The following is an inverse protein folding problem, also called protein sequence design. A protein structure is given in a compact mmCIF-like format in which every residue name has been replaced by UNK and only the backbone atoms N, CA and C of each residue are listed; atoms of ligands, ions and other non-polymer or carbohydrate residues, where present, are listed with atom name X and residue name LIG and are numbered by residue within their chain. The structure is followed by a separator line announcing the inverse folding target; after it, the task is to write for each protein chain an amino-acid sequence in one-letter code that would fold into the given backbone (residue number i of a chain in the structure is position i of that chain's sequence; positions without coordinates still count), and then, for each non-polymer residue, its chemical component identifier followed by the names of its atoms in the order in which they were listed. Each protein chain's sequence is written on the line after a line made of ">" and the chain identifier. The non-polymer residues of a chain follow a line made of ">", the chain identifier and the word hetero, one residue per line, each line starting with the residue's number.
data_IF_845849723728
#
_entry.id   IF_845849723728
#
_cell.length_a   1.000
_cell.length_b   1.000
_cell.length_c   1.000
_cell.angle_alpha   90.00
_cell.angle_beta   90.00
_cell.angle_gamma   90.00
#
_symmetry.space_group_name_H-M   'P 1'
#
loop_
_entity.id
_entity.type
_entity.pdbx_description
1 polymer ?
#
# COMPACT_ATOMS: atom_id res chain seq x y z
N UNK A 1 12.96 18.91 6.01
CA UNK A 1 12.19 19.22 4.37
C UNK A 1 10.50 19.17 5.39
N UNK A 2 9.87 19.79 5.07
CA UNK A 2 8.28 19.49 5.55
C UNK A 2 7.78 19.23 3.91
N UNK A 3 7.04 18.00 4.47
CA UNK A 3 6.36 17.37 3.27
C UNK A 3 4.66 17.26 3.94
N UNK A 4 3.66 17.26 3.36
CA UNK A 4 2.28 17.19 3.70
C UNK A 4 1.84 16.58 2.10
N UNK A 5 1.03 15.00 2.30
CA UNK A 5 0.48 15.03 1.36
C UNK A 5 -1.12 14.73 2.04
N UNK A 6 -1.47 15.63 0.72
CA UNK A 6 -3.04 15.56 0.65
C UNK A 6 -3.92 14.54 -0.72
N UNK A 7 -5.39 14.55 -0.67
CA UNK A 7 -6.03 13.59 -1.83
C UNK A 7 -5.11 13.93 -2.94
N UNK A 8 -4.86 15.47 -3.65
CA UNK A 8 -5.01 15.73 -4.75
C UNK A 8 -3.14 16.03 -5.42
N UNK A 9 -2.52 16.52 -4.20
CA UNK A 9 -1.29 17.02 -4.10
C UNK A 9 -0.62 16.96 -2.84
N UNK A 10 0.78 17.52 -3.21
CA UNK A 10 1.93 17.53 -2.35
C UNK A 10 2.01 19.01 -1.84
N UNK A 11 2.52 19.17 -0.45
CA UNK A 11 2.60 20.63 -0.41
C UNK A 11 4.61 19.96 0.04
N UNK A 12 5.52 20.53 -0.68
CA UNK A 12 7.11 20.37 -0.02
C UNK A 12 7.65 21.88 -0.14
N UNK A 13 8.26 21.59 1.73
CA UNK A 13 8.46 23.54 1.66
C UNK A 13 7.50 24.32 1.38
N UNK A 14 6.19 24.21 0.91
CA UNK A 14 5.24 25.37 1.38
C UNK A 14 4.73 25.49 -0.37
N UNK A 15 5.51 24.86 -1.21
CA UNK A 15 5.07 24.55 -2.74
C UNK A 15 4.04 23.73 -2.83
N UNK A 16 3.43 24.05 -3.80
CA UNK A 16 2.02 22.93 -4.07
C UNK A 16 2.32 22.20 -5.34
N UNK A 17 2.05 20.98 -5.48
CA UNK A 17 2.33 20.55 -6.71
C UNK A 17 0.86 19.42 -7.07
N UNK A 18 0.20 19.75 -7.45
CA UNK A 18 -1.15 19.03 -8.09
C UNK A 18 -0.95 18.16 -9.12
N UNK A 19 -1.54 16.76 -8.79
CA UNK A 19 -1.76 15.69 -10.08
C UNK A 19 -2.76 15.65 -10.88
N UNK A 20 -2.64 14.90 -12.01
CA UNK A 20 -3.86 14.99 -13.19
C UNK A 20 -5.18 14.05 -12.09
N UNK A 21 -4.33 12.86 -11.32
CA UNK A 21 -5.18 12.23 -10.42
C UNK A 21 -4.58 12.28 -9.38
N UNK A 22 -6.09 11.52 -8.35
CA UNK A 22 -5.59 11.47 -6.81
C UNK A 22 -4.41 10.70 -6.45
N UNK A 23 -3.74 11.04 -5.33
CA UNK A 23 -3.01 10.24 -4.76
C UNK A 23 -3.26 9.38 -3.73
N UNK A 24 -3.49 7.94 -3.93
CA UNK A 24 -3.82 6.67 -3.26
C UNK A 24 -2.70 6.36 -2.36
N UNK A 25 -1.68 6.23 -2.19
CA UNK A 25 -0.62 6.25 -1.53
C UNK A 25 0.54 6.89 -1.11
N UNK A 26 1.23 7.18 -0.65
CA UNK A 26 3.09 7.72 -0.61
C UNK A 26 3.33 7.07 0.89
N UNK A 27 5.40 6.91 0.03
CA UNK A 27 5.94 6.53 0.77
C UNK A 27 7.30 7.76 0.75
N UNK A 28 7.53 8.27 2.19
CA UNK A 28 8.64 9.48 2.32
C UNK A 28 9.46 8.50 2.89
N UNK A 29 10.81 8.74 2.09
CA UNK A 29 12.33 7.91 2.18
C UNK A 29 13.34 8.77 2.01
N UNK A 30 14.18 8.76 2.82
CA UNK A 30 14.89 10.02 2.73
C UNK A 30 14.40 11.46 1.96
N UNK A 31 15.11 11.62 0.86
CA UNK A 31 14.76 12.89 0.56
C UNK A 31 14.10 13.14 -0.90
N UNK A 32 13.07 12.06 -0.82
CA UNK A 32 12.27 11.85 -2.40
C UNK A 32 10.50 11.67 -1.69
N UNK A 33 9.59 11.72 -2.28
CA UNK A 33 8.37 11.28 -1.60
C UNK A 33 8.00 10.52 -3.71
N UNK A 34 7.62 9.24 -3.22
CA UNK A 34 6.94 8.01 -3.93
C UNK A 34 5.34 8.25 -3.99
N UNK A 35 5.17 8.48 -4.83
CA UNK A 35 3.45 8.56 -5.04
C UNK A 35 2.81 7.82 -5.56
N UNK A 36 2.25 6.97 -5.30
CA UNK A 36 0.89 6.49 -6.40
C UNK A 36 -0.10 7.04 -6.77
N UNK A 37 -0.30 7.30 -7.67
CA UNK A 37 -2.02 7.88 -8.29
C UNK A 37 -3.07 7.28 -8.58
N UNK A 38 -4.06 7.23 -8.63
CA UNK A 38 -5.08 6.19 -8.18
C UNK A 38 -6.02 6.81 -9.93
N UNK A 39 -6.05 5.84 -11.13
CA UNK A 39 -6.45 5.77 -12.23
C UNK A 39 -8.02 6.19 -12.01
N UNK A 40 -8.38 7.38 -12.02
CA UNK A 40 -10.08 7.76 -11.88
C UNK A 40 -10.83 8.49 -13.53
N UNK A 41 -11.53 8.09 -13.41
CA UNK A 41 -12.27 8.49 -15.23
C UNK A 41 -12.42 9.95 -14.76
N UNK A 42 -12.17 10.77 -13.47
CA UNK A 42 -11.88 12.58 -13.62
C UNK A 42 -10.70 12.82 -13.23
N UNK A 43 -9.85 13.63 -14.22
CA UNK A 43 -9.26 14.55 -13.99
C UNK A 43 -9.52 15.60 -13.36
N UNK A 44 -8.48 16.15 -12.42
CA UNK A 44 -8.59 17.18 -11.49
C UNK A 44 -8.06 18.32 -12.87
N UNK A 45 -8.64 19.46 -12.34
CA UNK A 45 -7.81 20.26 -13.93
C UNK A 45 -6.67 21.26 -12.89
N UNK A 46 -5.93 22.00 -13.75
CA UNK A 46 -4.86 22.65 -13.44
C UNK A 46 -3.65 21.87 -12.90
N UNK A 47 -3.69 20.64 -13.09
CA UNK A 47 -2.33 19.63 -12.81
C UNK A 47 -1.33 20.27 -13.06
N UNK A 48 -0.22 20.17 -12.53
CA UNK A 48 1.19 20.37 -12.60
C UNK A 48 2.07 19.43 -13.36
N UNK A 49 1.52 17.71 -13.19
CA UNK A 49 2.37 16.53 -13.79
C UNK A 49 0.77 15.40 -14.47
N UNK A 50 1.14 15.25 -15.98
CA UNK A 50 0.30 14.72 -16.56
C UNK A 50 0.71 13.30 -16.53
N UNK A 51 0.00 12.45 -16.80
CA UNK A 51 0.17 10.80 -16.65
C UNK A 51 -0.49 10.12 -17.98
N UNK A 52 0.31 10.03 -18.69
CA UNK A 52 0.07 9.98 -20.66
C UNK A 52 -0.59 8.49 -20.24
N UNK A 53 -0.08 7.30 -19.39
CA UNK A 53 -0.33 5.71 -19.34
C UNK A 53 -0.18 5.52 -18.34
N UNK A 54 -1.62 4.51 -18.04
CA UNK A 54 -1.88 4.16 -16.73
C UNK A 54 -1.24 3.05 -15.93
N UNK A 55 -0.69 2.12 -16.49
CA UNK A 55 0.63 1.53 -16.35
C UNK A 55 2.03 1.81 -15.43
N UNK A 56 1.64 3.29 -15.81
CA UNK A 56 3.21 4.36 -15.08
C UNK A 56 2.40 5.45 -14.08
N UNK A 57 1.67 4.86 -13.12
CA UNK A 57 1.19 5.82 -12.40
C UNK A 57 1.70 5.39 -10.90
N UNK A 58 2.61 4.96 -10.82
CA UNK A 58 3.63 5.27 -9.48
C UNK A 58 4.98 6.30 -9.91
N UNK A 59 4.95 7.59 -9.42
CA UNK A 59 5.99 8.25 -9.32
C UNK A 59 6.97 9.34 -8.51
N UNK A 60 8.15 9.33 -8.47
CA UNK A 60 8.93 9.78 -7.37
C UNK A 60 9.08 11.64 -8.29
N UNK A 61 8.96 12.35 -6.82
CA UNK A 61 9.20 13.94 -6.48
C UNK A 61 10.15 14.05 -5.99
N UNK A 62 11.15 14.35 -6.31
CA UNK A 62 12.34 15.13 -4.89
C UNK A 62 11.89 16.38 -4.48
N UNK A 63 12.95 16.65 -3.30
CA UNK A 63 12.74 18.03 -2.18
C UNK A 63 12.00 19.27 -3.09
N UNK A 64 12.34 19.50 -3.78
CA UNK A 64 12.49 20.66 -4.58
C UNK A 64 11.05 20.81 -5.79
N UNK A 65 10.35 19.59 -5.15
CA UNK A 65 9.17 19.09 -6.11
C UNK A 65 9.19 18.80 -7.56
N UNK A 66 10.10 18.52 -8.27
CA UNK A 66 10.98 17.98 -9.34
C UNK A 66 10.46 16.94 -9.81
N UNK A 67 9.71 16.53 -10.75
CA UNK A 67 9.61 14.67 -10.98
C UNK A 67 11.08 14.38 -11.80
N UNK A 68 11.39 13.33 -10.31
CA UNK A 68 12.39 12.40 -10.64
C UNK A 68 12.19 11.42 -11.75
N UNK A 69 11.50 10.63 -11.25
CA UNK A 69 11.20 9.31 -12.68
C UNK A 69 9.69 8.75 -12.53
N UNK A 70 9.57 8.18 -13.29
CA UNK A 70 8.11 7.17 -12.90
C UNK A 70 8.38 5.73 -13.54
N UNK A 71 7.71 5.19 -12.84
CA UNK A 71 7.62 3.65 -12.84
C UNK A 71 7.87 3.17 -14.42
N UNK A 72 8.68 2.21 -14.72
CA UNK A 72 8.60 1.35 -15.51
C UNK A 72 7.45 0.82 -16.23
N UNK A 73 7.20 1.00 -17.29
CA UNK A 73 5.13 -0.25 -18.22
C UNK A 73 5.91 -1.08 -17.42
N UNK A 74 4.35 -1.83 -17.02
CA UNK A 74 4.43 -3.79 -16.82
C UNK A 74 3.68 -4.00 -18.24
N UNK A 75 4.23 -4.40 -19.30
CA UNK A 75 3.11 -5.13 -20.27
C UNK A 75 2.24 -5.84 -19.77
N UNK A 76 1.00 -5.55 -19.82
CA UNK A 76 -0.40 -6.43 -19.99
C UNK A 76 -0.92 -5.90 -20.79
N UNK A 77 -2.26 -7.00 -21.19
CA UNK A 77 -3.19 -7.16 -22.55
C UNK A 77 -4.55 -6.39 -21.37
N UNK A 78 -4.38 -5.87 -20.01
CA UNK A 78 -5.67 -5.35 -19.91
C UNK A 78 -5.64 -3.73 -19.98
N UNK A 79 -6.74 -3.34 -20.55
CA UNK A 79 -7.36 -1.52 -20.79
C UNK A 79 -7.06 -0.84 -19.91
N UNK A 80 -7.25 -1.81 -18.35
CA UNK A 80 -7.32 -0.42 -17.73
C UNK A 80 -5.91 -1.29 -16.45
N UNK A 81 -4.83 -1.71 -16.74
CA UNK A 81 -4.03 -2.46 -16.21
C UNK A 81 -2.75 -1.08 -15.84
N UNK A 82 -2.76 -1.42 -14.06
CA UNK A 82 -2.24 -0.15 -13.08
C UNK A 82 -1.62 -0.79 -12.01
N UNK A 83 -1.01 0.51 -11.15
CA UNK A 83 -0.50 0.23 -9.73
C UNK A 83 -1.53 0.58 -9.07
N UNK A 84 -2.14 -0.16 -7.94
CA UNK A 84 -2.75 0.33 -7.21
C UNK A 84 -2.84 -0.20 -5.43
N UNK A 85 -1.56 -0.38 -5.33
CA UNK A 85 -1.16 -0.54 -3.73
C UNK A 85 0.53 -0.02 -4.20
N UNK A 86 0.93 0.68 -2.55
CA UNK A 86 2.48 1.17 -2.72
C UNK A 86 2.96 0.59 -1.32
N UNK A 87 4.09 -0.03 -0.89
CA UNK A 87 4.48 -0.11 -0.04
C UNK A 87 5.93 -0.34 0.34
N UNK A 88 6.65 -0.06 1.52
CA UNK A 88 7.96 -0.78 1.78
C UNK A 88 7.89 -2.00 2.61
N UNK A 89 9.03 -2.62 2.68
CA UNK A 89 9.07 -4.04 3.54
C UNK A 89 10.61 -4.29 3.80
N UNK A 90 10.91 -4.16 5.01
CA UNK A 90 12.33 -3.88 5.07
C UNK A 90 13.50 -2.97 4.85
N UNK A 91 13.76 -3.34 3.78
CA UNK A 91 14.69 -2.33 2.61
C UNK A 91 14.41 -2.36 1.10
N UNK A 92 12.83 -3.37 0.82
CA UNK A 92 12.58 -3.08 -0.43
C UNK A 92 11.31 -2.07 -0.70
N UNK A 93 11.24 -1.82 -1.84
CA UNK A 93 10.34 -0.90 -2.69
C UNK A 93 9.02 -1.82 -3.45
N UNK A 94 8.18 -1.64 -3.02
CA UNK A 94 7.11 -2.85 -3.33
C UNK A 94 5.80 -1.87 -4.17
N UNK A 95 5.13 -2.58 -4.94
CA UNK A 95 3.75 -2.30 -5.56
C UNK A 95 3.23 -2.89 -6.16
N UNK A 96 1.71 -3.31 -5.67
CA UNK A 96 0.83 -4.18 -6.30
C UNK A 96 -0.05 -3.66 -7.66
N UNK A 97 -0.11 -4.54 -8.65
CA UNK A 97 -0.19 -3.74 -10.12
C UNK A 97 -1.46 -5.21 -10.87
N UNK A 98 -1.91 -4.59 -11.72
CA UNK A 98 -3.28 -5.94 -11.53
C UNK A 98 -2.40 -7.18 -12.37
N UNK A 99 -1.47 -6.80 -12.84
CA UNK A 99 -0.38 -8.20 -13.34
C UNK A 99 0.51 -9.19 -12.13
N UNK A 100 0.18 -8.77 -10.51
CA UNK A 100 0.90 -8.92 -9.84
C UNK A 100 1.72 -8.51 -8.48
N UNK A 101 2.76 -8.58 -7.49
CA UNK A 101 3.52 -8.17 -6.76
C UNK A 101 4.98 -7.76 -7.76
N UNK A 102 5.22 -6.42 -7.69
CA UNK A 102 6.69 -5.77 -8.35
C UNK A 102 7.48 -5.11 -7.43
N UNK A 103 8.41 -5.33 -6.92
CA UNK A 103 9.83 -5.01 -6.56
C UNK A 103 10.52 -3.89 -7.73
N UNK A 104 10.24 -2.85 -7.18
CA UNK A 104 11.00 -1.19 -8.31
C UNK A 104 12.19 -0.62 -7.47
N UNK A 105 13.07 0.02 -8.16
CA UNK A 105 14.24 0.43 -7.50
C UNK A 105 13.64 1.83 -7.59
N UNK A 106 13.66 2.29 -5.92
CA UNK A 106 13.24 3.79 -5.78
C UNK A 106 14.19 5.14 -6.44
N UNK A 107 15.44 4.18 -6.75
CA UNK A 107 16.18 5.73 -7.42
C UNK A 107 15.92 6.07 -8.77
N UNK A 108 15.24 4.79 -9.51
CA UNK A 108 15.27 4.42 -11.06
C UNK A 108 13.80 4.85 -11.48
N UNK A 109 12.98 3.76 -10.50
CA UNK A 109 11.68 3.51 -11.08
C UNK A 109 11.82 2.39 -11.75
N UNK A 110 13.24 1.58 -12.21
CA UNK A 110 13.25 0.26 -12.98
C UNK A 110 12.12 -1.00 -11.93
N UNK A 111 11.69 -1.89 -12.81
CA UNK A 111 11.44 -2.68 -11.99
C UNK A 111 12.35 -4.24 -12.24
N UNK A 112 12.75 -4.59 -10.76
CA UNK A 112 13.66 -5.25 -10.38
C UNK A 112 13.32 -7.08 -10.07
N UNK A 113 12.10 -7.03 -9.80
CA UNK A 113 11.62 -8.19 -9.63
C UNK A 113 9.88 -8.15 -10.04
N UNK A 114 9.34 -9.34 -10.27
CA UNK A 114 8.10 -10.07 -10.49
C UNK A 114 7.15 -11.39 -9.33
N UNK A 115 6.66 -10.89 -8.56
CA UNK A 115 5.64 -12.24 -8.25
C UNK A 115 4.64 -12.33 -8.55
N UNK A 116 3.59 -13.51 -8.40
CA UNK A 116 2.58 -13.28 -8.46
C UNK A 116 1.46 -12.83 -7.07
N UNK A 117 0.39 -12.30 -7.25
CA UNK A 117 -0.24 -11.84 -6.75
C UNK A 117 -0.20 -12.92 -4.80
N UNK A 118 -0.48 -13.72 -5.23
CA UNK A 118 -0.35 -14.81 -3.53
C UNK A 118 1.21 -14.92 -3.09
N UNK A 119 2.32 -14.02 -3.80
CA UNK A 119 3.04 -14.29 -3.31
C UNK A 119 4.40 -13.13 -2.95
N UNK A 120 5.04 -12.99 -1.97
CA UNK A 120 5.80 -11.83 -1.00
C UNK A 120 7.39 -12.23 -0.85
N UNK A 121 8.18 -11.40 -1.05
CA UNK A 121 9.66 -12.05 -0.49
C UNK A 121 9.48 -11.08 0.87
N UNK A 122 10.13 -12.08 1.34
CA UNK A 122 10.68 -11.70 2.92
C UNK A 122 11.92 -12.17 3.14
N UNK A 123 12.86 -11.23 3.42
CA UNK A 123 14.57 -11.80 3.49
C UNK A 123 14.76 -12.11 2.18
N UNK A 124 15.69 -13.65 2.12
CA UNK A 124 15.97 -14.54 1.40
C UNK A 124 14.88 -15.47 0.66
N UNK A 125 14.07 -15.14 1.22
CA UNK A 125 12.73 -16.11 0.63
C UNK A 125 11.48 -15.93 0.18
N UNK A 126 10.69 -16.43 -0.90
CA UNK A 126 9.59 -16.00 -1.21
C UNK A 126 8.17 -16.86 -0.57
N UNK A 127 7.54 -16.08 -0.14
CA UNK A 127 6.45 -16.53 1.08
C UNK A 127 5.07 -16.56 -0.32
N UNK A 128 4.75 -17.95 -0.19
CA UNK A 128 3.80 -18.21 -0.89
C UNK A 128 2.10 -18.17 0.21
N UNK A 129 1.60 -17.04 0.01
CA UNK A 129 0.33 -17.08 0.08
C UNK A 129 -1.01 -17.35 0.31
N UNK A 130 -2.29 -17.93 1.12
CA UNK A 130 -3.07 -18.23 0.90
C UNK A 130 -4.16 -17.76 -0.54
N UNK A 131 -4.06 -16.21 -0.41
CA UNK A 131 -4.31 -15.44 -1.12
C UNK A 131 -3.80 -14.03 -2.20
N UNK A 132 -4.18 -13.28 -2.89
CA UNK A 132 -3.87 -12.00 -3.09
C UNK A 132 -3.65 -10.73 -1.66
N UNK A 133 -2.45 -10.63 -1.87
CA UNK A 133 -1.87 -9.39 -0.98
C UNK A 133 -2.99 -8.36 -1.06
N UNK A 134 -3.63 -7.55 0.59
CA UNK A 134 -4.36 -6.64 0.49
C UNK A 134 -3.58 -5.13 1.63
N UNK A 135 -2.50 -5.73 2.02
CA UNK A 135 -2.36 -4.69 3.00
C UNK A 135 -0.84 -5.54 3.53
N UNK A 136 0.39 -4.85 3.83
CA UNK A 136 1.15 -5.12 4.70
C UNK A 136 1.78 -3.94 5.38
N UNK A 137 1.78 -4.96 6.71
CA UNK A 137 2.55 -3.53 7.49
C UNK A 137 3.82 -4.06 8.59
N UNK A 138 4.80 -3.46 8.84
CA UNK A 138 5.75 -3.73 9.48
C UNK A 138 5.74 -3.17 10.81
N UNK A 139 5.91 -3.58 11.81
CA UNK A 139 4.98 -3.36 13.41
C UNK A 139 6.50 -3.87 14.16
N UNK A 140 6.93 -3.26 14.97
CA UNK A 140 8.12 -3.93 15.83
C UNK A 140 9.02 -4.65 15.00
N UNK A 141 9.10 -5.71 15.38
CA UNK A 141 10.42 -6.84 14.61
C UNK A 141 9.51 -8.17 13.56
N UNK A 142 7.88 -7.47 13.37
CA UNK A 142 7.48 -8.24 12.29
C UNK A 142 6.85 -8.09 11.34
N UNK A 143 6.23 -8.56 10.33
CA UNK A 143 5.82 -8.45 9.33
C UNK A 143 4.27 -8.90 8.95
N UNK A 144 3.49 -7.66 9.30
CA UNK A 144 1.84 -8.19 9.06
C UNK A 144 1.19 -8.09 8.02
N UNK A 145 0.72 -9.31 7.27
CA UNK A 145 0.00 -9.01 6.13
C UNK A 145 -1.23 -9.41 6.27
N UNK A 146 -2.37 -8.83 5.68
CA UNK A 146 -3.50 -9.30 5.02
C UNK A 146 -3.88 -9.75 3.78
N UNK A 147 -4.15 -11.09 3.44
CA UNK A 147 -4.44 -11.61 2.01
C UNK A 147 -6.04 -11.51 1.95
N UNK A 148 -6.57 -11.25 0.87
CA UNK A 148 -8.00 -11.68 0.11
C UNK A 148 -7.86 -12.95 -0.63
N UNK A 149 -9.42 -13.63 0.20
CA UNK A 149 -9.71 -14.93 -0.39
C UNK A 149 -10.96 -15.52 0.28
N UNK A 150 -11.55 -16.27 -0.10
CA UNK A 150 -12.39 -16.91 0.33
C UNK A 150 -13.26 -16.56 1.91
N UNK A 151 -12.05 -16.72 2.88
CA UNK A 151 -12.21 -16.64 3.94
C UNK A 151 -11.37 -15.31 4.76
N UNK A 152 -10.30 -15.13 4.23
CA UNK A 152 -9.44 -13.55 4.39
C UNK A 152 -8.47 -13.84 5.79
N UNK A 153 -7.29 -13.95 5.33
CA UNK A 153 -6.15 -14.54 6.26
C UNK A 153 -5.02 -12.83 6.79
N UNK A 154 -4.87 -13.18 8.20
CA UNK A 154 -4.14 -12.70 8.70
C UNK A 154 -3.16 -13.32 9.09
N UNK A 155 -1.43 -12.66 8.53
CA UNK A 155 -0.25 -13.19 8.86
C UNK A 155 0.38 -12.28 9.61
N UNK A 156 1.68 -12.98 10.43
CA UNK A 156 2.61 -12.62 11.00
C UNK A 156 3.88 -13.38 10.67
N UNK A 157 4.45 -12.70 10.18
CA UNK A 157 6.13 -13.39 10.12
C UNK A 157 7.63 -12.55 10.87
N UNK A 158 8.11 -12.99 11.27
CA UNK A 158 9.43 -12.82 11.66
C UNK A 158 10.40 -11.60 10.20
N UNK A 159 11.45 -11.13 10.47
CA UNK A 159 11.99 -10.26 9.58
C UNK A 159 12.74 -10.91 8.46
N UNK A 160 12.77 -12.96 9.28
CA UNK A 160 13.44 -13.55 8.16
C UNK A 160 12.82 -14.50 7.17
N UNK A 161 11.67 -14.24 7.57
CA UNK A 161 10.00 -15.08 6.54
C UNK A 161 9.81 -16.31 7.16
N UNK A 162 9.96 -16.36 8.48
CA UNK A 162 9.37 -17.52 9.39
C UNK A 162 8.14 -17.26 9.83
N UNK A 163 7.29 -17.61 9.41
CA UNK A 163 5.61 -17.61 9.90
C UNK A 163 5.45 -17.91 11.37
N UNK A 164 5.25 -16.80 12.49
CA UNK A 164 5.19 -16.38 13.59
C UNK A 164 3.58 -17.26 14.19
N UNK A 165 2.26 -16.28 13.18
CA UNK A 165 1.22 -17.19 13.42
C UNK A 165 0.42 -16.45 11.96
N UNK A 166 -0.66 -17.29 12.30
CA UNK A 166 -1.95 -17.10 11.22
C UNK A 166 -3.31 -16.99 11.60
N UNK A 167 -3.87 -16.44 11.36
CA UNK A 167 -5.52 -16.22 11.90
C UNK A 167 -6.50 -15.96 10.37
N UNK A 168 -8.03 -16.34 10.90
CA UNK A 168 -9.23 -16.04 9.94
C UNK A 168 -9.16 -14.68 10.22
N UNK A 169 -9.87 -13.95 9.12
CA UNK A 169 -9.54 -12.46 9.22
C UNK A 169 -11.20 -12.48 9.12
N UNK A 170 -12.54 -13.27 8.90
CA UNK A 170 -13.36 -13.19 9.33
C UNK A 170 -14.20 -12.86 7.92
N UNK A 171 -14.64 -11.11 8.08
CA UNK A 171 -15.24 -10.68 7.06
C UNK A 171 -14.81 -10.10 5.96
N UNK A 172 -15.27 -9.71 5.15
CA UNK A 172 -14.52 -9.95 3.61
C UNK A 172 -13.90 -8.28 3.33
N UNK A 173 -14.15 -7.41 4.24
CA UNK A 173 -13.43 -6.22 4.15
C UNK A 173 -12.87 -5.61 5.37
N UNK A 174 -11.41 -5.64 5.18
CA UNK A 174 -10.84 -5.04 6.17
C UNK A 174 -9.68 -4.52 5.90
N UNK A 175 -8.51 -3.96 6.89
CA UNK A 175 -7.43 -3.16 6.83
C UNK A 175 -6.70 -3.22 8.12
N UNK A 176 -4.97 -3.18 8.19
CA UNK A 176 -4.44 -3.56 9.01
C UNK A 176 -3.30 -2.32 9.15
N UNK A 177 -2.89 -1.71 10.09
CA UNK A 177 -2.49 -0.58 10.40
C UNK A 177 -2.11 -0.03 11.37
N UNK A 178 -1.02 0.37 11.49
CA UNK A 178 -0.54 0.94 13.22
C UNK A 178 -0.69 2.47 13.40
N UNK A 179 -1.25 2.48 14.63
CA UNK A 179 -1.86 3.92 15.13
C UNK A 179 -1.56 4.11 16.75
N UNK A 180 -0.88 5.26 16.81
CA UNK A 180 -0.51 5.56 18.61
C UNK A 180 0.43 4.18 19.46
N UNK A 181 1.01 3.92 18.47
CA UNK A 181 1.85 2.79 18.70
C UNK A 181 1.63 1.35 18.69
N UNK A 182 0.34 1.45 18.51
CA UNK A 182 -0.55 -0.43 18.87
C UNK A 182 -0.65 -0.95 17.18
N UNK A 183 -1.21 -2.01 17.00
CA UNK A 183 -1.66 -3.12 15.25
C UNK A 183 -3.31 -2.49 15.96
N UNK A 184 -3.46 -2.39 14.97
CA UNK A 184 -4.81 -2.77 14.84
C UNK A 184 -5.37 -3.51 13.32
N UNK A 185 -6.55 -4.05 13.33
CA UNK A 185 -7.58 -4.69 12.68
C UNK A 185 -8.98 -3.50 12.24
N UNK A 186 -9.27 -2.98 11.69
CA UNK A 186 -10.33 -2.52 10.97
C UNK A 186 -10.87 -3.15 9.30
N UNK A 187 -12.64 -4.03 10.60
CA UNK A 187 -13.31 -4.67 9.51
C UNK A 187 -14.83 -4.00 9.20
N UNK A 188 -15.02 -3.91 8.14
CA UNK A 188 -16.11 -3.37 7.37
C UNK A 188 -17.23 -4.47 7.59
N UNK A 189 -18.07 -4.48 8.98
CA UNK A 189 -19.26 -5.10 9.06
C UNK A 189 -20.55 -4.98 8.10
N UNK A 190 -21.15 -3.55 7.67
CA UNK A 190 -21.73 -3.52 6.98
C UNK A 190 -21.48 -2.25 6.39
N UNK A 191 -22.96 -1.39 5.46
CA UNK A 191 -21.93 0.19 4.76
C UNK A 191 -21.88 0.65 5.54
N UNK A 192 -22.47 0.92 6.98
CA UNK A 192 -22.69 1.98 8.14
C UNK A 192 -21.62 1.72 8.97
N UNK A 193 -21.05 0.74 9.11
CA UNK A 193 -20.34 0.36 10.07
C UNK A 193 -19.26 -0.36 10.11
N UNK A 194 -18.19 -0.58 10.60
CA UNK A 194 -16.74 -0.70 11.01
C UNK A 194 -16.20 -1.43 12.54
N UNK A 195 -15.72 -2.26 12.59
CA UNK A 195 -15.44 -2.72 13.76
C UNK A 195 -13.56 -2.10 13.64
N UNK A 196 -13.58 -1.81 14.74
CA UNK A 196 -12.03 -1.92 15.32
C UNK A 196 -11.08 -2.76 16.09
N UNK A 197 -9.84 -3.43 16.06
CA UNK A 197 -9.80 -4.40 17.15
C UNK A 197 -8.09 -4.15 17.10
N UNK A 198 -7.31 -4.15 18.22
CA UNK A 198 -6.17 -3.94 18.89
C UNK A 198 -5.73 -5.80 18.65
N UNK A 199 -4.53 -5.64 17.68
CA UNK A 199 -4.17 -7.08 17.56
C UNK A 199 -3.22 -7.28 18.35
N UNK A 200 -2.72 -8.37 18.83
CA UNK A 200 -1.59 -8.91 19.95
C UNK A 200 -1.04 -9.38 19.05
N UNK A 201 0.61 -8.58 18.69
CA UNK A 201 1.30 -8.41 17.94
C UNK A 201 2.16 -10.14 17.71
N UNK A 202 1.98 -10.64 18.72
CA UNK A 202 2.80 -11.89 19.25
C UNK A 202 2.09 -12.92 18.76
N UNK A 203 0.76 -13.08 19.47
CA UNK A 203 -0.21 -13.79 18.89
C UNK A 203 -1.70 -13.79 17.62
N UNK A 204 -1.48 -12.73 17.46
CA UNK A 204 -2.38 -12.80 16.68
C UNK A 204 -4.10 -12.73 17.03
N UNK A 205 -4.11 -12.47 18.36
CA UNK A 205 -5.68 -12.20 19.08
C UNK A 205 -6.20 -10.77 18.68
N UNK A 206 -6.83 -10.79 19.18
CA UNK A 206 -8.21 -9.38 19.12
C UNK A 206 -8.21 -9.06 20.55
N UNK A 207 -8.21 -7.59 20.79
CA UNK A 207 -8.68 -7.28 22.22
C UNK A 207 -9.74 -5.21 21.64
N UNK A 208 -10.36 -5.20 22.80
CA UNK A 208 -10.83 -4.01 22.49
C UNK A 208 -11.31 -3.40 21.43
N UNK A 209 -12.23 -4.55 21.21
CA UNK A 209 -13.43 -3.79 19.85
C UNK A 209 -14.44 -2.39 19.87
N UNK A 210 -14.21 -1.46 19.43
CA UNK A 210 -14.59 -0.34 18.66
C UNK A 210 -15.32 -0.55 18.04
N UNK A 211 -16.50 0.50 17.87
CA UNK A 211 -17.48 0.17 16.67
C UNK A 211 -17.73 1.67 16.11
N UNK A 212 -17.51 1.62 14.94
CA UNK A 212 -17.13 2.87 14.29
C UNK A 212 -18.77 2.99 13.68
N UNK A 213 -19.20 4.01 13.65
CA UNK A 213 -20.37 4.44 12.60
C UNK A 213 -19.78 5.53 11.61
N UNK A 214 -19.57 4.77 9.79
CA UNK A 214 -19.16 5.30 9.55
C UNK A 214 -19.82 6.75 8.51
N UNK A 215 -21.23 6.79 9.24
CA UNK A 215 -22.13 8.20 8.42
C UNK A 215 -22.66 7.92 7.25
N UNK A 216 -22.46 6.97 6.62
CA UNK A 216 -22.84 6.52 5.84
C UNK A 216 -24.47 6.10 5.34
N UNK A 217 -25.39 7.26 4.94
CA UNK A 217 -26.42 6.44 5.25
C UNK A 217 -27.15 6.42 3.62
#
# INVERSE_FOLDING_TARGET
>A
MTIEVDWDRISINGEEIVFQYPIGDSIVADERVILRTEYQNRNIEGFDFHIKDQTRNVISVTPSGEREWVIESVQSDEEDAHHYDLWTLLDRYLTQHTEGNFEFDPETGDILNKWPHNQLPIADRTIELSGEITRVVEFDTAIFLRCKQATHTLYAFEADGTERWRSDAGERRGTIFVEDGELWEQTAVNRTTDHRYRLDPDTGDRYDREVIDTGLW
#
